data_IF_419880230068
#
_entry.id   IF_419880230068
#
_cell.length_a   1.000
_cell.length_b   1.000
_cell.length_c   1.000
_cell.angle_alpha   90.00
_cell.angle_beta   90.00
_cell.angle_gamma   90.00
#
_symmetry.space_group_name_H-M   'P 1'
#
loop_
_entity.id
_entity.type
_entity.pdbx_description
1 polymer ?
#
# COMPACT_ATOMS: atom_id res chain seq x y z
N UNK A 1 -22.20 64.34 -16.64
CA UNK A 1 -23.66 64.79 -17.44
C UNK A 1 -23.90 63.21 -17.05
N UNK A 2 -25.23 63.48 -16.52
CA UNK A 2 -26.29 63.81 -16.25
C UNK A 2 -27.34 62.00 -15.82
N UNK A 3 -27.52 62.04 -14.25
CA UNK A 3 -27.94 61.77 -13.85
C UNK A 3 -29.90 61.71 -14.39
N UNK A 4 -30.35 60.74 -13.75
CA UNK A 4 -31.88 61.13 -12.73
C UNK A 4 -32.54 59.49 -12.24
N UNK A 5 -32.73 59.59 -11.25
CA UNK A 5 -33.37 59.48 -10.28
C UNK A 5 -35.05 58.69 -10.13
N UNK A 6 -35.18 58.52 -9.49
CA UNK A 6 -36.35 57.87 -8.52
C UNK A 6 -38.15 57.84 -8.76
N UNK A 7 -38.46 56.57 -8.24
CA UNK A 7 -39.77 57.01 -7.56
C UNK A 7 -40.15 55.62 -7.57
N UNK A 8 -40.44 55.58 -5.53
CA UNK A 8 -41.09 55.98 -4.91
C UNK A 8 -42.48 55.42 -5.06
N UNK A 9 -43.27 54.41 -4.05
CA UNK A 9 -45.27 54.43 -4.71
C UNK A 9 -45.46 53.10 -3.45
N UNK A 10 -45.80 54.23 -2.66
CA UNK A 10 -46.29 53.38 -1.30
C UNK A 10 -48.04 53.18 -1.37
N UNK A 11 -48.09 52.19 -0.14
CA UNK A 11 -50.00 51.73 0.54
C UNK A 11 -50.90 50.65 -0.43
N UNK A 12 -51.21 49.75 0.28
CA UNK A 12 -52.51 49.58 1.24
C UNK A 12 -52.29 48.67 1.75
N UNK A 13 -52.41 48.96 3.15
CA UNK A 13 -53.20 47.82 4.08
C UNK A 13 -54.18 47.19 3.97
N UNK A 14 -55.17 46.50 4.07
CA UNK A 14 -56.14 45.25 4.75
C UNK A 14 -56.52 44.31 5.38
N UNK A 15 -56.58 44.97 6.33
CA UNK A 15 -57.17 44.01 7.86
C UNK A 15 -58.58 42.88 7.13
N UNK A 16 -58.86 42.05 7.74
CA UNK A 16 -60.18 41.36 7.92
C UNK A 16 -60.17 39.99 8.77
N UNK A 17 -60.80 40.04 9.53
CA UNK A 17 -61.47 39.91 10.77
C UNK A 17 -61.85 38.44 10.79
N UNK A 18 -61.70 37.48 11.79
CA UNK A 18 -62.63 36.16 12.27
C UNK A 18 -63.12 34.75 11.16
N UNK A 19 -62.71 33.93 11.72
CA UNK A 19 -63.46 32.63 12.69
C UNK A 19 -62.66 31.90 13.35
N UNK A 20 -62.86 31.27 14.40
CA UNK A 20 -62.64 30.00 15.27
C UNK A 20 -63.35 29.11 14.48
N UNK A 21 -63.28 28.13 14.52
CA UNK A 21 -63.43 26.63 14.43
C UNK A 21 -62.37 26.14 15.17
N UNK A 22 -63.13 25.07 16.20
CA UNK A 22 -62.94 24.02 17.12
C UNK A 22 -63.23 22.83 16.69
N UNK A 23 -62.02 21.83 16.02
CA UNK A 23 -62.48 21.01 15.59
C UNK A 23 -61.53 19.83 16.37
N UNK A 24 -61.65 18.98 17.68
CA UNK A 24 -61.04 18.21 18.13
C UNK A 24 -61.14 17.13 17.35
N UNK A 25 -59.83 16.84 17.00
CA UNK A 25 -59.12 15.74 16.27
C UNK A 25 -58.33 14.42 17.24
N UNK A 26 -59.22 13.44 17.48
CA UNK A 26 -58.29 12.35 18.16
C UNK A 26 -56.97 12.37 17.70
N UNK A 27 -55.91 12.11 18.16
CA UNK A 27 -54.51 11.96 17.71
C UNK A 27 -54.52 10.19 17.74
N UNK A 28 -54.26 9.66 17.09
CA UNK A 28 -53.45 8.50 16.65
C UNK A 28 -52.38 9.09 17.13
N UNK A 29 -51.62 8.07 18.09
CA UNK A 29 -50.19 7.95 18.39
C UNK A 29 -50.41 6.97 17.18
N UNK A 30 -49.29 7.27 15.96
CA UNK A 30 -48.42 7.06 15.09
C UNK A 30 -47.21 6.30 16.12
N UNK A 31 -46.54 5.93 16.14
CA UNK A 31 -45.30 5.43 16.98
C UNK A 31 -44.68 5.86 15.89
N UNK A 32 -43.58 6.49 15.96
CA UNK A 32 -42.77 6.79 14.83
C UNK A 32 -41.55 5.87 15.46
N UNK A 33 -41.20 4.76 15.52
CA UNK A 33 -40.02 4.01 15.04
C UNK A 33 -38.80 4.72 14.45
N UNK A 34 -38.18 5.09 15.44
CA UNK A 34 -36.76 6.17 14.72
C UNK A 34 -36.07 4.87 14.48
N UNK A 35 -36.03 5.44 13.39
CA UNK A 35 -35.19 4.66 12.48
C UNK A 35 -34.11 4.79 12.81
N UNK A 36 -33.48 3.40 13.32
CA UNK A 36 -32.09 3.27 13.49
C UNK A 36 -31.10 4.06 12.58
N UNK A 37 -30.54 5.09 13.42
CA UNK A 37 -29.58 5.48 12.79
C UNK A 37 -28.48 4.30 11.87
N UNK A 38 -28.00 4.02 10.51
CA UNK A 38 -27.38 3.60 9.85
C UNK A 38 -25.87 3.70 10.55
N UNK A 39 -25.48 2.60 11.34
CA UNK A 39 -24.15 2.67 12.28
C UNK A 39 -23.21 2.90 10.77
N UNK A 40 -22.67 3.80 10.88
CA UNK A 40 -21.72 4.26 9.62
C UNK A 40 -21.03 2.98 9.46
N UNK A 41 -21.27 3.50 7.97
CA UNK A 41 -19.97 1.96 6.93
C UNK A 41 -18.69 2.63 7.07
N UNK A 42 -17.93 2.60 8.16
CA UNK A 42 -17.07 3.46 8.40
C UNK A 42 -15.76 1.37 8.26
N UNK A 43 -14.51 2.13 7.12
CA UNK A 43 -13.90 1.73 7.25
C UNK A 43 -12.98 1.46 8.40
N UNK A 44 -12.13 0.45 9.07
CA UNK A 44 -11.12 0.06 10.34
C UNK A 44 -10.28 -0.22 9.82
N UNK A 45 -9.08 0.31 10.40
CA UNK A 45 -7.58 0.40 10.32
C UNK A 45 -7.30 -0.47 11.94
N UNK A 46 -6.78 -1.75 11.51
CA UNK A 46 -6.22 -2.71 12.33
C UNK A 46 -4.43 -2.57 12.11
N UNK A 47 -3.64 -2.71 13.41
CA UNK A 47 -2.19 -2.66 13.28
C UNK A 47 -1.88 -3.77 13.94
N UNK A 48 -0.93 -3.97 13.14
CA UNK A 48 0.10 -5.19 13.88
C UNK A 48 1.13 -4.82 15.43
N UNK A 49 2.19 -5.01 15.77
CA UNK A 49 3.11 -5.13 16.48
C UNK A 49 3.95 -4.02 15.83
N UNK A 50 4.38 -2.77 16.58
CA UNK A 50 5.17 -1.88 16.19
C UNK A 50 6.89 -2.36 16.41
N UNK A 51 8.00 -2.29 15.45
CA UNK A 51 9.46 -2.46 15.85
C UNK A 51 9.98 -1.22 15.59
N UNK A 52 11.06 -1.16 16.38
CA UNK A 52 11.72 0.62 16.44
C UNK A 52 12.50 0.28 14.54
N UNK A 53 12.71 1.06 14.13
CA UNK A 53 12.86 1.86 13.58
C UNK A 53 13.67 3.32 13.00
N UNK A 54 14.95 3.75 13.34
CA UNK A 54 14.99 5.13 13.49
C UNK A 54 15.17 5.90 14.50
N UNK A 55 14.61 6.59 14.93
CA UNK A 55 14.50 7.23 16.19
C UNK A 55 12.85 6.85 16.06
N UNK A 56 11.84 6.10 15.22
CA UNK A 56 10.74 5.17 15.77
C UNK A 56 10.33 4.17 15.85
N UNK A 57 9.41 3.93 15.38
CA UNK A 57 8.96 2.34 14.61
C UNK A 57 8.24 2.02 13.16
N UNK A 58 8.22 1.08 13.27
CA UNK A 58 7.41 0.96 12.20
C UNK A 58 6.30 -0.28 12.08
N UNK A 59 5.39 -0.52 11.52
CA UNK A 59 4.31 -1.72 12.01
C UNK A 59 3.81 -1.41 11.13
N UNK A 60 2.86 -3.02 11.05
CA UNK A 60 1.96 -3.52 9.55
C UNK A 60 0.65 -2.73 9.87
N UNK A 61 -0.41 -2.62 9.06
CA UNK A 61 -1.66 -2.14 9.04
C UNK A 61 -2.27 -3.14 8.00
N UNK A 62 -3.58 -3.52 8.23
CA UNK A 62 -4.66 -3.97 7.43
C UNK A 62 -6.00 -3.15 7.63
N UNK A 63 -6.43 -2.34 6.49
CA UNK A 63 -7.67 -1.40 6.36
C UNK A 63 -8.69 -2.34 6.05
N UNK A 64 -10.02 -2.43 6.90
CA UNK A 64 -10.93 -3.81 6.59
C UNK A 64 -12.74 -2.45 6.19
N UNK A 65 -13.36 -3.25 5.56
CA UNK A 65 -14.45 -2.25 4.94
C UNK A 65 -15.34 -3.20 5.65
N UNK A 66 -16.63 -2.66 5.79
CA UNK A 66 -17.92 -2.75 6.66
C UNK A 66 -17.82 -3.98 6.96
N UNK A 67 -18.09 -5.06 6.01
CA UNK A 67 -17.93 -6.29 5.83
C UNK A 67 -16.89 -6.92 6.06
N UNK A 68 -15.76 -6.36 6.57
CA UNK A 68 -14.58 -6.82 7.19
C UNK A 68 -13.78 -7.91 6.20
N UNK A 69 -13.97 -7.31 4.96
CA UNK A 69 -13.03 -7.68 4.08
C UNK A 69 -11.72 -6.68 3.78
N UNK A 70 -10.48 -7.22 3.20
CA UNK A 70 -9.49 -6.09 3.16
C UNK A 70 -9.52 -5.56 2.16
N UNK A 71 -9.35 -4.00 2.19
CA UNK A 71 -8.91 -3.16 1.20
C UNK A 71 -7.31 -2.85 1.07
N UNK A 72 -6.58 -2.85 1.65
CA UNK A 72 -5.62 -2.19 2.10
C UNK A 72 -4.70 -2.93 3.15
N UNK A 73 -3.35 -3.32 2.90
CA UNK A 73 -2.46 -3.45 3.73
C UNK A 73 -0.71 -3.02 3.05
N UNK A 74 -0.88 -2.55 4.40
CA UNK A 74 0.61 -2.13 4.41
C UNK A 74 1.31 -1.43 5.74
N UNK A 75 2.54 -0.98 5.39
CA UNK A 75 3.02 -0.33 6.63
C UNK A 75 3.11 0.78 7.08
N UNK A 76 3.00 1.22 8.14
CA UNK A 76 2.87 2.09 8.64
C UNK A 76 4.35 2.76 9.80
N UNK A 77 5.12 4.18 9.46
CA UNK A 77 5.93 4.35 9.24
C UNK A 77 6.09 5.57 10.44
N UNK A 78 6.78 5.93 11.47
CA UNK A 78 6.91 6.98 12.21
C UNK A 78 6.85 8.08 11.55
N UNK A 79 7.48 9.86 11.35
CA UNK A 79 7.91 10.33 11.19
C UNK A 79 9.15 10.65 11.70
N UNK A 80 8.98 9.86 12.94
CA UNK A 80 10.43 10.06 13.47
C UNK A 80 11.34 9.04 13.35
N UNK A 81 11.05 8.09 12.57
CA UNK A 81 11.61 6.72 12.12
C UNK A 81 12.34 7.14 10.70
N UNK A 82 11.78 8.56 10.16
CA UNK A 82 12.58 8.55 8.88
C UNK A 82 13.97 9.26 9.37
N UNK A 83 14.38 9.10 10.65
CA UNK A 83 15.56 10.07 11.20
C UNK A 83 16.42 9.32 12.14
N UNK A 84 17.44 9.39 12.48
CA UNK A 84 18.43 8.42 13.01
C UNK A 84 18.18 6.46 12.69
N UNK A 85 17.96 6.70 11.21
CA UNK A 85 18.02 5.35 10.15
C UNK A 85 19.79 5.30 10.65
N UNK A 86 20.37 3.33 10.47
CA UNK A 86 21.61 3.24 10.40
C UNK A 86 21.83 3.49 8.87
N UNK A 87 23.43 4.10 8.54
CA UNK A 87 23.88 4.57 7.43
C UNK A 87 25.08 3.50 7.30
N UNK A 88 25.29 2.61 7.88
CA UNK A 88 26.36 1.21 7.34
C UNK A 88 25.48 -0.38 7.07
N UNK A 89 25.66 -0.57 5.85
CA UNK A 89 25.08 -1.71 5.42
C UNK A 89 25.94 -3.09 6.19
N UNK A 90 24.95 -4.25 6.02
CA UNK A 90 25.35 -5.42 7.19
C UNK A 90 25.71 -6.00 5.71
N UNK A 91 27.14 -6.54 5.26
CA UNK A 91 27.36 -7.01 4.21
C UNK A 91 26.90 -8.38 5.14
N UNK A 92 26.41 -9.75 4.19
CA UNK A 92 26.85 -9.15 2.57
C UNK A 92 25.30 -8.80 1.83
N UNK A 93 24.23 -7.74 3.04
CA UNK A 93 23.25 -7.57 2.74
C UNK A 93 23.70 -5.83 2.27
N UNK A 94 22.98 -5.35 1.40
CA UNK A 94 23.16 -3.25 1.12
C UNK A 94 22.56 -2.96 2.37
N UNK A 95 21.87 -3.71 2.78
CA UNK A 95 20.50 -3.13 3.81
C UNK A 95 21.36 -2.67 5.12
N UNK A 96 20.79 -1.67 5.92
CA UNK A 96 21.46 -1.45 7.15
C UNK A 96 20.43 -1.73 8.30
N UNK A 97 19.61 -1.83 7.87
CA UNK A 97 18.31 -2.06 8.94
C UNK A 97 17.17 -3.47 8.20
N UNK A 98 16.44 -4.11 8.75
CA UNK A 98 15.80 -5.16 8.35
C UNK A 98 14.88 -5.41 9.41
N UNK A 99 13.57 -5.70 9.56
CA UNK A 99 12.78 -5.90 10.26
C UNK A 99 11.46 -6.97 9.33
N UNK A 100 11.24 -7.75 10.61
CA UNK A 100 10.35 -8.65 10.26
C UNK A 100 9.25 -8.39 10.69
N UNK A 101 8.00 -7.77 9.78
CA UNK A 101 6.79 -7.49 10.54
C UNK A 101 5.86 -8.36 10.77
N UNK A 102 5.42 -9.07 11.74
CA UNK A 102 4.03 -10.00 11.46
C UNK A 102 2.56 -8.92 11.24
N UNK A 103 1.91 -10.13 10.66
CA UNK A 103 0.34 -9.10 10.11
C UNK A 103 -0.20 -9.45 11.42
N UNK A 104 -1.02 -8.39 11.53
CA UNK A 104 -2.25 -8.42 12.35
C UNK A 104 -3.32 -9.56 12.03
N UNK A 105 -4.03 -10.34 13.28
CA UNK A 105 -4.84 -11.57 12.81
C UNK A 105 -6.00 -11.54 11.75
N UNK A 106 -6.65 -10.09 11.73
CA UNK A 106 -6.99 -9.54 10.72
C UNK A 106 -6.45 -9.85 9.02
N UNK A 107 -5.74 -9.57 8.94
CA UNK A 107 -4.87 -9.64 7.54
C UNK A 107 -4.54 -10.90 7.17
N UNK A 108 -4.43 -11.60 7.87
CA UNK A 108 -4.32 -13.13 7.45
C UNK A 108 -4.88 -14.12 6.07
N UNK A 109 -6.42 -13.33 6.01
CA UNK A 109 -7.18 -13.36 5.29
C UNK A 109 -6.82 -13.21 3.60
N UNK A 110 -5.91 -11.95 3.96
CA UNK A 110 -5.55 -11.59 2.45
C UNK A 110 -4.48 -12.81 1.48
N UNK A 111 -3.53 -13.66 2.54
CA UNK A 111 -3.09 -14.23 1.65
C UNK A 111 -1.50 -14.31 2.12
N UNK A 112 -0.77 -12.85 2.20
CA UNK A 112 0.25 -13.08 2.90
C UNK A 112 0.28 -13.35 4.60
N UNK A 113 1.62 -13.55 4.48
CA UNK A 113 2.07 -13.54 5.96
C UNK A 113 2.81 -13.02 6.73
N UNK A 114 3.79 -12.29 5.49
CA UNK A 114 4.45 -11.02 6.95
C UNK A 114 5.00 -10.23 6.20
N UNK A 115 5.46 -9.28 6.51
CA UNK A 115 6.36 -7.88 6.03
C UNK A 115 7.46 -8.03 6.21
N UNK A 116 8.42 -7.90 5.34
CA UNK A 116 10.05 -7.68 5.44
C UNK A 116 10.39 -6.51 5.18
N UNK A 117 10.88 -5.44 5.82
CA UNK A 117 11.31 -3.84 5.27
C UNK A 117 13.02 -3.44 5.63
N UNK A 118 13.17 -3.46 4.71
CA UNK A 118 14.56 -3.15 4.42
C UNK A 118 15.05 -1.64 4.14
N UNK A 119 16.29 -1.05 4.51
CA UNK A 119 16.99 0.20 4.46
C UNK A 119 17.73 -0.03 4.28
N UNK A 120 18.14 0.82 3.16
CA UNK A 120 19.27 0.78 2.14
C UNK A 120 20.14 2.47 1.96
N UNK A 121 20.68 2.72 2.97
CA UNK A 121 21.06 4.13 2.75
C UNK A 121 21.79 4.84 1.70
N UNK A 122 22.39 3.75 0.95
CA UNK A 122 23.58 3.86 -0.61
C UNK A 122 23.09 3.32 -1.41
N UNK A 123 21.52 2.98 -1.54
CA UNK A 123 21.49 1.78 -2.72
C UNK A 123 21.71 0.31 -2.56
N UNK A 124 21.61 -0.48 -3.57
CA UNK A 124 22.14 -1.43 -4.07
C UNK A 124 21.83 -1.26 -5.99
N UNK A 125 22.43 -2.66 -6.46
CA UNK A 125 22.48 -3.10 -7.68
C UNK A 125 21.10 -3.07 -8.93
N UNK A 126 20.64 -2.82 -9.48
CA UNK A 126 21.77 -2.18 -10.83
C UNK A 126 22.48 -1.27 -10.57
N UNK A 127 23.95 -0.84 -10.62
CA UNK A 127 24.40 0.42 -10.12
C UNK A 127 23.61 1.10 -11.16
N UNK A 128 23.92 2.38 -11.26
CA UNK A 128 23.27 4.11 -11.30
C UNK A 128 22.01 3.64 -11.87
N UNK A 129 21.10 2.59 -11.20
CA UNK A 129 19.49 2.46 -11.15
C UNK A 129 18.98 2.69 -9.69
N UNK A 130 18.88 1.40 -9.35
CA UNK A 130 18.81 1.77 -7.32
C UNK A 130 19.89 2.62 -6.55
N UNK A 131 20.70 3.22 -6.66
CA UNK A 131 21.96 3.44 -5.83
C UNK A 131 20.80 5.27 -5.07
N UNK A 132 19.79 5.23 -5.05
CA UNK A 132 19.42 6.39 -3.91
C UNK A 132 18.99 5.93 -2.45
N UNK A 133 19.41 6.34 -1.82
CA UNK A 133 18.46 6.07 -0.54
C UNK A 133 17.40 5.36 -0.40
N UNK A 134 16.43 4.28 -0.43
CA UNK A 134 15.39 3.68 -0.42
C UNK A 134 14.95 2.33 0.75
N UNK A 135 13.54 2.58 1.17
CA UNK A 135 13.30 1.33 1.33
C UNK A 135 12.64 0.04 0.20
N UNK A 136 12.87 -1.35 0.60
CA UNK A 136 12.04 -2.30 0.03
C UNK A 136 11.21 -2.48 0.84
N UNK A 137 9.78 -3.09 0.35
CA UNK A 137 8.42 -3.23 1.09
C UNK A 137 8.15 -4.62 0.79
N UNK A 138 8.55 -5.88 1.21
CA UNK A 138 8.81 -7.25 0.82
C UNK A 138 7.22 -7.91 1.81
N UNK A 139 6.06 -7.92 1.37
CA UNK A 139 4.96 -8.63 1.60
C UNK A 139 4.90 -9.76 0.83
N UNK A 140 5.33 -10.47 1.59
CA UNK A 140 5.51 -12.06 1.36
C UNK A 140 4.29 -12.87 1.42
N UNK A 141 3.79 -14.06 0.57
CA UNK A 141 2.79 -15.11 0.65
C UNK A 141 3.38 -16.14 0.78
N UNK A 142 4.82 -16.23 0.66
CA UNK A 142 5.61 -17.64 1.43
C UNK A 142 5.78 -17.37 2.93
N UNK A 143 5.87 -18.80 4.01
CA UNK A 143 6.60 -18.23 5.16
C UNK A 143 7.56 -18.07 5.61
N UNK A 144 7.89 -17.10 6.71
CA UNK A 144 8.95 -16.85 7.27
C UNK A 144 9.70 -17.91 7.07
N UNK A 145 9.94 -19.16 7.61
CA UNK A 145 10.31 -20.29 7.11
C UNK A 145 10.46 -20.85 5.89
N UNK A 146 9.74 -20.43 4.76
CA UNK A 146 9.97 -20.89 3.33
C UNK A 146 10.86 -19.72 2.94
N UNK A 147 10.83 -18.44 3.35
CA UNK A 147 11.45 -17.34 3.00
C UNK A 147 13.08 -17.60 3.68
N UNK A 148 13.44 -17.70 4.84
CA UNK A 148 14.66 -18.20 5.79
C UNK A 148 15.08 -19.42 4.84
N UNK A 149 14.15 -20.31 4.68
CA UNK A 149 15.39 -21.50 3.61
C UNK A 149 15.76 -21.15 1.90
N UNK A 150 15.48 -20.25 1.67
CA UNK A 150 15.89 -19.74 0.11
C UNK A 150 17.72 -18.99 0.35
N UNK A 151 18.29 -20.24 0.33
CA UNK A 151 19.72 -19.90 1.14
C UNK A 151 20.86 -20.65 -0.25
N UNK A 152 21.86 -20.06 -1.23
CA UNK A 152 22.60 -20.64 -1.78
C UNK A 152 23.42 -22.11 -1.55
N UNK A 153 23.31 -22.34 -0.45
CA UNK A 153 24.20 -23.56 0.56
C UNK A 153 23.08 -24.52 1.12
N UNK A 154 21.58 -24.22 0.44
CA UNK A 154 20.66 -25.31 0.90
C UNK A 154 20.93 -26.30 -0.40
N UNK A 155 21.09 -27.38 0.11
CA UNK A 155 21.35 -28.57 -0.96
C UNK A 155 20.43 -28.70 -2.40
N UNK A 156 19.26 -28.31 -2.05
CA UNK A 156 18.30 -28.15 -3.39
C UNK A 156 18.51 -26.90 -3.95
N UNK A 157 19.19 -25.50 -3.50
CA UNK A 157 18.75 -24.41 -3.96
C UNK A 157 19.04 -24.07 -5.09
N UNK A 158 19.99 -24.48 -6.28
CA UNK A 158 20.41 -24.82 -7.45
C UNK A 158 19.10 -25.28 -8.41
N UNK A 159 18.44 -26.56 -7.87
CA UNK A 159 17.08 -26.93 -8.57
C UNK A 159 15.77 -25.96 -8.28
N UNK A 160 15.52 -25.55 -7.23
CA UNK A 160 14.43 -24.73 -6.76
C UNK A 160 14.42 -23.21 -7.28
N UNK A 161 15.48 -22.67 -7.64
CA UNK A 161 15.62 -21.21 -7.81
C UNK A 161 16.30 -21.94 -9.38
N UNK A 162 16.18 -22.76 -10.23
CA UNK A 162 15.53 -22.96 -11.49
C UNK A 162 14.55 -22.37 -12.20
N UNK A 163 13.58 -22.95 -11.13
CA UNK A 163 12.19 -23.14 -11.40
C UNK A 163 11.39 -21.75 -11.36
N UNK A 164 11.27 -21.05 -12.31
CA UNK A 164 10.71 -20.08 -12.56
C UNK A 164 9.29 -20.10 -12.67
N UNK A 165 8.47 -18.98 -12.75
CA UNK A 165 6.99 -18.75 -12.91
C UNK A 165 6.77 -19.19 -14.05
N UNK A 166 5.34 -20.04 -14.49
CA UNK A 166 4.32 -19.31 -15.83
C UNK A 166 4.65 -18.25 -16.42
N UNK A 167 4.97 -18.04 -17.02
CA UNK A 167 4.59 -16.25 -17.60
C UNK A 167 3.16 -15.83 -17.75
N UNK A 168 1.89 -17.02 -17.26
CA UNK A 168 0.69 -16.08 -17.68
C UNK A 168 0.52 -15.91 -16.10
N UNK A 169 1.35 -16.10 -15.04
CA UNK A 169 1.11 -15.67 -13.73
C UNK A 169 2.35 -14.20 -13.14
N UNK A 170 2.78 -14.07 -14.60
CA UNK A 170 3.91 -12.66 -14.42
C UNK A 170 2.90 -11.76 -14.81
N UNK A 171 2.84 -10.03 -14.24
CA UNK A 171 2.46 -9.07 -15.20
C UNK A 171 2.71 -8.89 -16.84
N UNK A 172 2.13 -8.45 -17.02
CA UNK A 172 2.69 -7.93 -18.84
C UNK A 172 3.82 -7.22 -18.69
N UNK A 173 4.52 -7.32 -19.39
CA UNK A 173 6.17 -6.87 -19.90
C UNK A 173 7.21 -6.61 -18.23
N UNK A 174 6.83 -7.52 -17.29
CA UNK A 174 7.74 -7.67 -16.41
C UNK A 174 8.62 -8.82 -17.05
N UNK A 175 9.79 -8.66 -16.41
CA UNK A 175 11.35 -9.57 -17.01
C UNK A 175 11.46 -9.87 -15.61
N UNK A 176 12.03 -11.39 -15.56
CA UNK A 176 12.74 -11.75 -14.84
C UNK A 176 14.30 -10.89 -14.47
N UNK A 177 15.01 -10.93 -13.29
CA UNK A 177 16.59 -10.49 -12.90
C UNK A 177 17.22 -11.44 -13.87
N UNK A 178 17.18 -12.45 -14.14
CA UNK A 178 17.98 -13.30 -14.28
C UNK A 178 18.22 -13.10 -16.11
N UNK A 179 17.23 -12.98 -16.90
CA UNK A 179 17.06 -12.14 -18.24
C UNK A 179 17.89 -11.22 -18.26
N UNK A 180 17.49 -9.91 -17.37
CA UNK A 180 18.26 -9.08 -17.70
C UNK A 180 20.18 -8.63 -17.62
N UNK A 181 20.32 -9.93 -16.58
CA UNK A 181 21.50 -10.13 -16.36
C UNK A 181 22.31 -10.88 -17.03
N UNK A 182 21.58 -11.79 -18.66
CA UNK A 182 21.99 -12.81 -19.08
C UNK A 182 22.51 -13.90 -18.48
N UNK A 183 22.00 -14.18 -17.01
CA UNK A 183 22.78 -15.41 -16.48
C UNK A 183 21.69 -16.08 -16.14
N UNK A 184 22.10 -17.80 -15.50
CA UNK A 184 21.18 -18.68 -14.93
C UNK A 184 20.37 -18.07 -13.38
N UNK A 185 19.05 -18.51 -13.73
CA UNK A 185 18.56 -18.03 -12.64
C UNK A 185 18.84 -18.08 -11.18
N UNK A 186 19.07 -19.28 -10.88
CA UNK A 186 20.22 -19.28 -9.53
C UNK A 186 21.19 -18.24 -9.16
N UNK A 187 21.99 -17.73 -9.84
CA UNK A 187 22.83 -16.36 -10.14
C UNK A 187 22.16 -15.02 -10.03
N UNK A 188 20.99 -15.15 -10.40
CA UNK A 188 20.33 -13.83 -9.98
C UNK A 188 18.91 -13.94 -8.91
N UNK A 189 19.15 -15.42 -7.84
CA UNK A 189 18.43 -15.67 -7.05
C UNK A 189 18.82 -14.62 -5.55
N UNK A 190 18.70 -13.68 -5.31
CA UNK A 190 19.10 -13.25 -3.58
C UNK A 190 17.94 -14.04 -2.49
N UNK A 191 19.41 -14.61 -1.80
CA UNK A 191 19.18 -14.94 -0.38
C UNK A 191 17.65 -14.42 0.05
N UNK A 192 17.01 -14.93 0.97
CA UNK A 192 15.84 -14.66 1.65
C UNK A 192 14.67 -14.27 0.60
N UNK A 193 14.88 -13.82 -0.51
CA UNK A 193 13.81 -13.13 -1.41
C UNK A 193 13.85 -13.72 -3.00
N UNK A 194 14.73 -15.14 -3.19
CA UNK A 194 14.27 -15.01 -4.89
C UNK A 194 14.99 -14.28 -5.40
N UNK A 195 13.98 -14.40 -7.13
CA UNK A 195 14.35 -14.26 -8.25
C UNK A 195 13.41 -13.02 -8.23
N UNK A 196 14.09 -11.42 -8.70
CA UNK A 196 12.86 -10.40 -8.99
C UNK A 196 12.15 -10.66 -10.01
N UNK A 197 11.37 -9.81 -10.25
CA UNK A 197 10.95 -9.45 -11.84
C UNK A 197 10.74 -7.89 -11.66
N UNK A 198 10.98 -7.41 -12.49
CA UNK A 198 11.07 -6.08 -12.66
C UNK A 198 10.21 -5.44 -14.04
N UNK A 199 8.87 -4.49 -14.00
CA UNK A 199 8.91 -4.18 -14.96
C UNK A 199 9.76 -3.88 -16.08
N UNK A 200 9.55 -3.68 -17.47
CA UNK A 200 10.69 -3.64 -18.64
C UNK A 200 10.91 -2.46 -19.20
N UNK A 201 9.66 -1.63 -18.81
CA UNK A 201 8.92 -0.28 -18.70
C UNK A 201 9.13 0.94 -18.17
N UNK A 202 9.75 0.14 -16.67
CA UNK A 202 9.79 1.30 -15.89
C UNK A 202 10.97 2.32 -16.00
N UNK A 203 10.64 3.47 -15.54
CA UNK A 203 11.41 4.66 -16.33
C UNK A 203 12.68 4.82 -15.70
N UNK A 204 13.21 3.89 -14.52
CA UNK A 204 14.51 4.25 -13.72
C UNK A 204 15.43 3.31 -14.82
N UNK A 205 14.77 2.21 -15.58
CA UNK A 205 15.40 1.29 -16.10
C UNK A 205 15.62 2.22 -17.87
N UNK A 206 15.24 3.34 -17.94
CA UNK A 206 15.03 4.18 -19.68
C UNK A 206 16.09 5.97 -19.16
N UNK A 207 16.70 5.81 -18.13
CA UNK A 207 16.92 6.81 -17.40
C UNK A 207 16.58 7.83 -16.90
N UNK A 208 15.46 7.66 -16.63
CA UNK A 208 15.06 8.57 -15.46
C UNK A 208 15.28 8.05 -14.16
N UNK A 209 15.37 9.05 -13.23
CA UNK A 209 15.44 9.20 -11.73
C UNK A 209 14.30 8.37 -11.35
N UNK A 210 15.36 7.05 -10.40
CA UNK A 210 14.42 6.20 -9.25
C UNK A 210 14.02 7.27 -8.67
N UNK A 211 12.39 6.83 -8.09
CA UNK A 211 11.89 7.26 -7.16
C UNK A 211 10.97 6.49 -6.52
N UNK A 212 10.10 5.70 -7.50
CA UNK A 212 9.39 4.22 -7.35
C UNK A 212 9.12 3.15 -8.29
N UNK A 213 9.55 1.95 -7.53
CA UNK A 213 9.23 1.08 -8.38
C UNK A 213 8.15 -0.03 -7.56
N UNK A 214 7.99 -1.18 -8.72
CA UNK A 214 7.42 -2.21 -8.55
C UNK A 214 7.40 -3.51 -8.87
N UNK A 215 7.89 -4.09 -7.97
CA UNK A 215 8.66 -5.87 -8.18
C UNK A 215 7.60 -7.18 -7.65
N UNK A 216 7.72 -8.19 -8.29
CA UNK A 216 7.26 -9.15 -8.33
C UNK A 216 8.59 -10.06 -7.67
N UNK A 217 8.42 -10.61 -7.13
CA UNK A 217 9.69 -12.42 -5.96
C UNK A 217 8.98 -13.66 -6.55
N UNK A 218 10.15 -14.56 -6.97
CA UNK A 218 9.70 -15.58 -7.33
C UNK A 218 10.71 -16.67 -6.47
N UNK A 219 10.58 -17.70 -6.05
CA UNK A 219 11.24 -18.63 -5.66
C UNK A 219 10.33 -20.32 -5.76
N UNK A 220 11.07 -21.24 -6.49
CA UNK A 220 10.50 -22.93 -6.57
C UNK A 220 9.25 -23.06 -7.13
N UNK A 221 9.54 -21.76 -8.76
CA UNK A 221 8.39 -21.96 -9.59
C UNK A 221 7.16 -21.16 -9.19
N UNK A 222 6.57 -20.48 -8.17
CA UNK A 222 5.85 -19.56 -7.79
C UNK A 222 6.30 -18.46 -7.46
N UNK A 223 5.24 -17.07 -7.69
CA UNK A 223 5.57 -15.81 -6.65
C UNK A 223 5.19 -16.14 -5.24
N UNK A 224 6.49 -15.51 -4.92
CA UNK A 224 6.15 -15.37 -2.92
C UNK A 224 6.12 -14.14 -2.16
N UNK A 225 6.01 -13.13 -2.88
CA UNK A 225 6.29 -11.57 -2.41
C UNK A 225 5.55 -10.50 -3.66
N UNK A 226 5.23 -9.38 -3.29
CA UNK A 226 5.09 -8.32 -4.18
C UNK A 226 5.84 -7.00 -3.03
N UNK A 227 6.86 -5.98 -3.90
CA UNK A 227 7.35 -5.25 -3.02
C UNK A 227 7.50 -4.21 -3.91
N UNK A 228 6.84 -3.27 -3.22
CA UNK A 228 7.12 -1.69 -3.34
C UNK A 228 8.55 -1.29 -2.84
N UNK A 229 9.84 -0.78 -3.81
CA UNK A 229 10.66 -0.14 -3.79
C UNK A 229 10.70 1.29 -4.00
N UNK A 230 11.48 2.05 -3.06
CA UNK A 230 10.49 3.45 -2.52
C UNK A 230 11.82 4.35 -2.00
N UNK A 231 12.14 5.79 -2.85
CA UNK A 231 13.03 5.97 -2.29
C UNK A 231 12.46 6.81 -0.68
N UNK A 232 13.35 7.26 -0.07
CA UNK A 232 12.95 7.71 1.10
C UNK A 232 12.64 9.13 0.90
N UNK A 233 13.41 10.05 0.11
CA UNK A 233 13.01 11.08 -0.84
C UNK A 233 11.11 11.19 -0.79
N UNK A 234 11.07 10.16 -2.06
CA UNK A 234 9.60 10.21 -2.49
C UNK A 234 8.58 10.07 -1.56
N UNK A 235 8.86 9.36 -0.05
CA UNK A 235 8.06 9.07 0.48
C UNK A 235 7.46 10.30 1.50
N UNK A 236 8.60 11.13 1.88
CA UNK A 236 8.59 11.64 2.39
C UNK A 236 7.97 13.39 1.75
N UNK A 237 8.19 13.49 0.05
CA UNK A 237 7.43 13.84 -0.36
C UNK A 237 5.59 14.10 -0.68
N UNK A 238 5.33 12.95 0.21
CA UNK A 238 3.96 12.86 0.39
C UNK A 238 3.16 13.65 1.42
N UNK A 239 3.91 14.67 2.28
CA UNK A 239 3.34 15.39 2.88
C UNK A 239 3.13 16.64 2.30
N UNK A 240 3.59 17.06 0.85
CA UNK A 240 3.29 18.29 -0.12
C UNK A 240 2.88 17.73 -1.28
N UNK A 241 1.72 16.15 -1.50
CA UNK A 241 1.39 15.96 -2.17
C UNK A 241 -0.11 16.72 -2.41
N UNK A 242 -0.86 16.09 -3.61
CA UNK A 242 -2.21 16.82 -3.23
C UNK A 242 -3.25 15.48 -2.76
N UNK A 243 -3.79 16.34 -1.71
CA UNK A 243 -4.61 15.13 -0.48
C UNK A 243 -3.67 14.47 0.33
N UNK A 244 -2.08 14.80 0.89
CA UNK A 244 -1.23 14.53 1.14
C UNK A 244 -1.07 12.37 0.78
N UNK A 245 -1.15 12.85 -0.73
CA UNK A 245 -1.20 10.84 -1.03
C UNK A 245 -0.36 11.03 -2.58
N UNK A 246 0.06 10.10 -2.78
CA UNK A 246 0.67 9.38 -4.01
C UNK A 246 0.40 8.39 -4.38
N UNK A 247 -0.78 7.84 -5.27
CA UNK A 247 -0.99 6.70 -5.62
C UNK A 247 -0.70 5.88 -7.41
N UNK A 248 -0.04 4.85 -7.50
CA UNK A 248 0.54 4.82 -8.30
C UNK A 248 -0.33 2.88 -8.72
N UNK A 249 -0.79 3.32 -10.06
CA UNK A 249 -1.30 1.90 -10.61
C UNK A 249 -0.39 0.36 -10.70
N UNK A 250 -1.04 -0.56 -10.58
CA UNK A 250 -0.04 -1.85 -10.48
C UNK A 250 -0.66 -2.82 -12.09
N UNK A 251 0.50 -3.27 -12.27
CA UNK A 251 0.00 -4.15 -13.61
C UNK A 251 -0.47 -5.55 -12.62
N UNK A 252 -1.76 -6.00 -13.72
CA UNK A 252 -2.12 -7.67 -13.16
C UNK A 252 -1.55 -8.13 -14.04
N UNK A 253 -1.15 -9.90 -13.57
CA UNK A 253 -1.24 -11.18 -14.40
C UNK A 253 -2.42 -11.56 -14.86
N UNK A 254 -2.07 -12.09 -16.18
CA UNK A 254 -3.43 -13.10 -16.73
C UNK A 254 -3.90 -13.71 -15.31
N UNK A 255 -3.09 -14.81 -14.52
CA UNK A 255 -3.59 -15.41 -13.84
C UNK A 255 -3.31 -15.46 -12.49
N UNK A 256 -3.52 -15.60 -11.40
CA UNK A 256 -2.99 -15.81 -10.00
C UNK A 256 -2.78 -17.35 -9.96
N UNK A 257 -1.55 -17.75 -9.05
CA UNK A 257 -1.34 -18.90 -9.13
C UNK A 257 -2.26 -19.71 -7.70
N UNK A 258 -2.38 -18.33 -7.02
CA UNK A 258 -2.89 -18.75 -5.77
C UNK A 258 -3.59 -17.63 -5.14
N UNK A 259 -5.39 -18.50 -4.89
CA UNK A 259 -6.10 -17.81 -4.41
C UNK A 259 -5.70 -16.91 -2.88
N UNK A 260 -6.19 -15.47 -3.24
CA UNK A 260 -6.03 -14.70 -2.31
C UNK A 260 -6.26 -13.20 -2.18
N UNK A 261 -6.30 -12.46 -1.84
CA UNK A 261 -6.52 -10.84 -2.00
C UNK A 261 -5.12 -10.08 -2.94
N UNK A 262 -5.19 -9.45 -3.91
CA UNK A 262 -4.51 -8.95 -4.94
C UNK A 262 -4.51 -7.10 -5.25
N UNK A 263 -3.71 -7.19 -5.07
CA UNK A 263 -3.83 -5.20 -5.04
C UNK A 263 -4.10 -4.42 -6.90
N UNK A 264 -4.59 -3.65 -6.79
CA UNK A 264 -4.52 -3.12 -8.14
C UNK A 264 -3.91 -1.80 -8.45
N UNK A 265 -3.08 -1.30 -7.15
CA UNK A 265 -2.51 -0.22 -7.11
C UNK A 265 -1.77 -0.27 -5.82
N UNK A 266 -0.82 0.69 -5.73
CA UNK A 266 -0.24 0.79 -4.11
C UNK A 266 0.17 2.60 -4.09
N UNK A 267 -0.04 3.20 -2.66
CA UNK A 267 0.41 4.22 -2.18
C UNK A 267 1.65 4.92 -1.35
N UNK A 268 1.70 6.00 -1.11
CA UNK A 268 2.02 6.55 -0.12
C UNK A 268 1.21 7.74 0.58
N UNK A 269 0.92 7.70 1.54
CA UNK A 269 0.29 8.33 2.38
C UNK A 269 0.59 9.27 3.75
N UNK A 270 0.56 10.43 3.84
CA UNK A 270 0.90 10.97 5.06
C UNK A 270 -0.12 11.41 5.79
N UNK A 271 -0.23 10.86 6.90
CA UNK A 271 -1.32 10.98 8.05
C UNK A 271 -0.66 11.79 9.22
N UNK A 272 -1.05 12.61 9.35
CA UNK A 272 -0.66 14.32 10.10
C UNK A 272 -1.29 14.59 10.94
N UNK A 273 -2.13 13.71 11.38
CA UNK A 273 -3.12 13.38 12.81
C UNK A 273 -2.13 12.34 13.44
N UNK A 274 -1.54 11.34 13.17
CA UNK A 274 -0.57 10.08 13.46
C UNK A 274 0.46 10.33 13.28
N UNK A 275 0.85 11.32 12.34
CA UNK A 275 2.39 11.61 12.11
C UNK A 275 2.61 10.50 11.52
N UNK A 276 2.56 9.81 10.55
CA UNK A 276 3.13 8.65 10.27
C UNK A 276 3.06 8.27 8.91
N UNK A 277 3.43 7.64 7.75
CA UNK A 277 3.96 7.80 6.13
C UNK A 277 3.26 6.38 6.48
N UNK A 278 2.21 5.82 5.44
CA UNK A 278 1.72 4.54 4.87
C UNK A 278 2.25 4.24 4.06
N UNK A 279 2.54 3.42 3.69
CA UNK A 279 3.17 2.47 2.22
C UNK A 279 1.78 1.59 1.68
N UNK A 280 0.95 1.09 1.17
CA UNK A 280 0.23 0.28 1.10
C UNK A 280 0.26 0.02 -0.13
N UNK A 281 -0.47 -1.09 -0.18
CA UNK A 281 -1.01 -2.09 -1.26
C UNK A 281 -2.58 -1.32 -1.28
N UNK A 282 -3.04 -1.30 -2.43
CA UNK A 282 -4.33 -0.82 -2.43
C UNK A 282 -5.78 -1.49 -3.46
N UNK A 283 -7.16 -1.22 -3.37
CA UNK A 283 -7.72 -1.85 -4.21
C UNK A 283 -8.05 -3.53 -3.89
N UNK A 284 -7.46 -3.91 -2.41
CA UNK A 284 -7.58 -5.82 -2.37
C UNK A 284 -8.67 -5.80 -3.08
N UNK A 285 -8.56 -6.92 -3.48
CA UNK A 285 -9.65 -7.51 -4.16
C UNK A 285 -9.51 -9.31 -4.31
N UNK A 286 -10.66 -10.31 -4.10
CA UNK A 286 -9.97 -11.50 -4.26
C UNK A 286 -9.99 -12.24 -5.32
N UNK A 287 -9.10 -12.81 -5.97
CA UNK A 287 -8.47 -13.37 -7.21
C UNK A 287 -8.46 -14.84 -6.69
N UNK A 288 -8.56 -16.06 -7.50
CA UNK A 288 -8.35 -17.45 -7.96
C UNK A 288 -7.61 -17.90 -9.06
#
# INVERSE_FOLDING_TARGET
MSQNRIRVGSRAAARSLFIASAALSLGMLAGCKAAEANTSNKSRMVYGDAQALGNGSARVFVTLDADKHPTSLGVSISESAMTGLPMTPKAPSPSAAMLMLALPAEAKVTGFDHVMVDWNPVGHEPEHVYTLPHFDFHFYSATEAEQMAIMPNAPDFEQRASRVPDAQFAPEGYVAAHVLMKAPAPAATIPMMGLHWIDGAAAELHGQTFTSTFIWGSFDGRFIFLEPMITKAHIESAKSSAGNAITMPLKSPAKYERAGYYPDQYSIRWDASAKEYQISLDGLTPRK
#
